data_IF_135177461570
#
_entry.id   IF_135177461570
#
_cell.length_a   1.000
_cell.length_b   1.000
_cell.length_c   1.000
_cell.angle_alpha   90.00
_cell.angle_beta   90.00
_cell.angle_gamma   90.00
#
_symmetry.space_group_name_H-M   'P 1'
#
loop_
_entity.id
_entity.type
_entity.pdbx_description
1 polymer ?
#
# COMPACT_ATOMS: atom_id res chain seq x y z
N UNK A 1 12.16 -12.28 8.40
CA UNK A 1 11.68 -11.87 7.61
C UNK A 1 10.20 -12.41 7.72
N UNK A 2 10.11 -13.51 7.19
CA UNK A 2 8.78 -14.66 7.75
C UNK A 2 8.53 -14.99 8.87
N UNK A 3 9.08 -14.87 10.16
CA UNK A 3 9.79 -14.92 11.43
C UNK A 3 8.44 -13.90 11.93
N UNK A 4 8.89 -12.16 12.27
CA UNK A 4 8.34 -11.30 12.11
C UNK A 4 7.26 -11.07 11.59
N UNK A 5 7.04 -11.40 10.17
CA UNK A 5 5.40 -11.43 9.76
C UNK A 5 4.49 -12.28 10.22
N UNK A 6 4.71 -13.42 10.90
CA UNK A 6 3.91 -14.62 11.57
C UNK A 6 3.64 -13.52 13.05
N UNK A 7 4.78 -13.11 13.48
CA UNK A 7 4.57 -11.69 15.00
C UNK A 7 3.52 -11.09 14.79
N UNK A 8 3.32 -10.52 13.62
CA UNK A 8 2.33 -9.23 13.64
C UNK A 8 0.90 -9.74 12.70
N UNK A 9 1.07 -10.98 12.54
CA UNK A 9 -0.30 -11.64 11.80
C UNK A 9 -0.68 -12.21 12.53
N UNK A 10 -0.38 -12.33 14.05
CA UNK A 10 -1.30 -13.17 14.85
C UNK A 10 -2.42 -11.92 15.42
N UNK A 11 -1.90 -11.07 15.23
CA UNK A 11 -2.88 -9.53 15.84
C UNK A 11 -2.84 -8.34 14.81
N UNK A 12 -3.94 -8.53 13.76
CA UNK A 12 -4.16 -7.48 12.85
C UNK A 12 -5.32 -6.65 12.89
N UNK A 13 -5.20 -5.49 13.69
CA UNK A 13 -6.20 -5.06 14.44
C UNK A 13 -6.98 -4.24 13.27
N UNK A 14 -8.42 -4.61 14.05
CA UNK A 14 -9.59 -3.94 13.03
C UNK A 14 -9.64 -2.97 12.83
N UNK A 15 -9.70 -2.42 11.36
CA UNK A 15 -9.77 -1.01 10.75
C UNK A 15 -8.38 -0.56 10.60
N UNK A 16 -7.37 -1.42 10.17
CA UNK A 16 -6.02 -0.79 9.54
C UNK A 16 -5.65 -0.99 7.98
N UNK A 17 -5.26 -0.04 7.73
CA UNK A 17 -5.20 -0.04 5.85
C UNK A 17 -3.55 0.17 5.70
N UNK A 18 -3.36 -0.08 4.46
CA UNK A 18 -1.79 0.10 3.85
C UNK A 18 -2.08 2.01 3.92
N UNK A 19 -1.07 2.59 4.11
CA UNK A 19 -1.30 4.29 3.75
C UNK A 19 -0.97 4.13 2.12
N UNK A 20 -0.64 3.48 1.53
CA UNK A 20 -0.49 3.65 0.02
C UNK A 20 -1.77 3.37 -0.71
N UNK A 21 -3.21 2.85 0.17
CA UNK A 21 -4.19 2.85 -0.26
C UNK A 21 -5.08 2.95 1.19
N UNK A 22 -5.73 4.17 0.57
CA UNK A 22 -6.72 4.60 2.00
C UNK A 22 -7.86 3.96 1.95
N UNK A 23 -8.42 3.46 0.93
CA UNK A 23 -9.72 2.78 0.18
C UNK A 23 -9.78 1.55 0.38
N UNK A 24 -9.50 0.81 1.13
CA UNK A 24 -9.54 -0.30 1.37
C UNK A 24 -8.94 -0.88 2.55
N UNK A 25 -9.92 -2.10 3.82
CA UNK A 25 -8.84 -2.14 4.61
C UNK A 25 -8.59 -3.65 4.48
N UNK A 26 -7.84 -4.01 5.77
CA UNK A 26 -6.32 -4.95 6.00
C UNK A 26 -7.38 -6.24 6.31
N UNK A 27 -7.65 -7.51 5.29
CA UNK A 27 -8.02 -8.53 5.88
C UNK A 27 -7.32 -9.31 7.04
N UNK A 28 -5.63 -9.64 6.10
CA UNK A 28 -5.61 -10.77 6.25
C UNK A 28 -4.34 -10.10 5.40
N UNK A 29 -2.59 -10.91 6.54
CA UNK A 29 -1.61 -10.73 5.83
C UNK A 29 -1.11 -12.74 5.28
N UNK A 30 -0.13 -12.33 4.01
CA UNK A 30 0.64 -13.54 4.01
C UNK A 30 1.78 -13.71 4.55
N UNK A 31 1.99 -14.58 5.77
CA UNK A 31 3.17 -14.70 6.35
C UNK A 31 3.75 -15.60 5.67
N UNK A 32 4.16 -16.12 4.34
CA UNK A 32 5.17 -16.53 3.41
C UNK A 32 5.27 -15.87 2.47
N UNK A 33 4.98 -14.68 2.25
CA UNK A 33 5.17 -13.41 1.58
C UNK A 33 6.38 -12.42 1.75
N UNK A 34 7.08 -13.00 2.46
CA UNK A 34 8.00 -12.05 2.97
C UNK A 34 9.16 -12.35 2.52
N UNK A 35 9.48 -11.12 1.68
CA UNK A 35 11.08 -11.58 0.90
C UNK A 35 11.94 -10.28 0.75
N UNK A 36 13.18 -10.37 1.24
CA UNK A 36 14.49 -9.20 0.99
C UNK A 36 14.64 -9.18 -0.80
N UNK A 37 14.55 -7.92 -1.11
CA UNK A 37 15.15 -7.56 -2.66
C UNK A 37 16.24 -6.93 -2.23
N UNK A 38 16.96 -7.62 -3.57
CA UNK A 38 18.23 -7.70 -3.84
C UNK A 38 19.17 -5.84 -4.46
N UNK A 39 18.68 -5.31 -4.00
CA UNK A 39 18.93 -3.78 -4.96
C UNK A 39 19.38 -2.75 -4.02
N UNK A 40 19.42 -2.78 -2.66
CA UNK A 40 20.03 -1.41 -2.18
C UNK A 40 21.05 -2.15 -0.64
N UNK A 41 21.86 -1.14 -0.34
CA UNK A 41 22.40 -1.66 1.20
C UNK A 41 21.88 -1.12 2.16
N UNK A 42 20.69 -1.06 1.66
CA UNK A 42 19.32 -1.17 3.11
C UNK A 42 18.30 -1.80 2.89
N UNK A 43 18.51 -3.29 1.69
CA UNK A 43 17.65 -4.02 1.90
C UNK A 43 16.20 -4.21 1.92
N UNK A 44 14.89 -3.54 0.98
CA UNK A 44 13.79 -3.63 1.33
C UNK A 44 13.38 -4.92 1.22
N UNK A 45 12.01 -4.69 1.94
CA UNK A 45 11.18 -5.95 2.08
C UNK A 45 10.00 -5.73 1.28
N UNK A 46 9.44 -7.21 0.51
CA UNK A 46 8.19 -6.89 -0.10
C UNK A 46 7.08 -8.53 1.01
N UNK A 47 6.00 -7.64 1.02
CA UNK A 47 4.98 -8.54 1.67
C UNK A 47 3.37 -8.12 0.97
N UNK A 48 2.96 -9.34 0.68
CA UNK A 48 1.48 -9.73 0.49
C UNK A 48 0.51 -9.23 1.78
N UNK A 49 -0.81 -8.54 1.42
CA UNK A 49 -2.02 -8.67 1.90
C UNK A 49 -3.01 -8.54 1.28
N UNK A 50 -3.75 -9.37 1.69
CA UNK A 50 -5.63 -9.71 1.30
C UNK A 50 -6.04 -8.14 1.77
N UNK A 51 -6.78 -7.44 1.03
CA UNK A 51 -7.43 -6.64 1.18
C UNK A 51 -8.91 -6.46 0.83
N UNK A 52 -9.74 -5.23 1.36
CA UNK A 52 -11.05 -5.53 0.91
C UNK A 52 -11.20 -3.80 0.53
N UNK A 53 -11.68 -3.55 -0.53
CA UNK A 53 -12.43 -2.05 -1.14
C UNK A 53 -13.28 -1.83 -0.13
N UNK A 54 -13.80 -0.81 0.01
CA UNK A 54 -14.43 -0.24 1.30
C UNK A 54 -14.96 0.90 1.22
N UNK A 55 -14.11 2.27 0.42
CA UNK A 55 -13.78 3.80 0.18
C UNK A 55 -13.47 4.21 1.84
N UNK A 56 -13.41 5.38 1.54
CA UNK A 56 -12.26 5.91 2.44
C UNK A 56 -13.55 6.73 3.96
N UNK A 57 -14.64 6.83 3.52
CA UNK A 57 -15.95 7.11 4.54
C UNK A 57 -15.91 5.67 5.37
N UNK A 58 -15.71 4.13 4.94
CA UNK A 58 -15.96 3.31 5.19
C UNK A 58 -14.78 3.24 6.61
N UNK A 59 -13.25 3.38 5.54
CA UNK A 59 -11.87 3.11 6.51
C UNK A 59 -11.94 4.15 8.24
N UNK A 60 -12.49 5.51 7.48
CA UNK A 60 -12.56 6.06 8.92
C UNK A 60 -13.55 5.48 9.76
N UNK A 61 -14.54 4.89 9.66
CA UNK A 61 -15.53 4.63 10.52
C UNK A 61 -15.09 3.23 11.03
N UNK A 62 -14.22 2.28 10.54
CA UNK A 62 -13.42 1.32 11.04
C UNK A 62 -12.32 1.70 11.89
N UNK A 63 -11.76 3.19 12.13
CA UNK A 63 -11.58 3.32 13.25
C UNK A 63 -11.98 3.84 14.81
N UNK A 64 -13.45 3.35 14.65
CA UNK A 64 -14.21 3.44 15.78
C UNK A 64 -14.51 2.30 16.06
N UNK A 65 -13.75 2.32 17.66
CA UNK A 65 -13.40 0.68 18.30
C UNK A 65 -15.01 -0.15 18.55
N UNK A 66 -16.11 1.11 18.56
CA UNK A 66 -17.57 0.62 18.84
C UNK A 66 -18.27 0.30 17.41
N UNK A 67 -17.59 0.68 16.72
CA UNK A 67 -18.32 0.10 14.80
C UNK A 67 -17.57 -1.59 14.89
N UNK A 68 -18.52 -2.29 14.62
CA UNK A 68 -18.97 -3.56 13.94
C UNK A 68 -18.70 -3.57 12.25
N UNK A 69 -17.80 -3.69 12.01
CA UNK A 69 -17.64 -3.96 10.11
C UNK A 69 -18.87 -5.02 9.70
N UNK A 70 -19.45 -4.48 8.78
CA UNK A 70 -20.09 -5.68 8.12
C UNK A 70 -19.56 -5.85 7.16
N UNK A 71 -19.16 -7.27 6.87
CA UNK A 71 -18.67 -7.56 5.74
C UNK A 71 -19.62 -7.65 4.35
N UNK A 72 -19.35 -6.54 3.66
CA UNK A 72 -20.01 -5.94 2.27
C UNK A 72 -19.41 -6.81 1.41
N UNK A 73 -20.59 -7.14 0.59
CA UNK A 73 -20.01 -7.69 -0.89
C UNK A 73 -19.02 -7.09 -1.89
N UNK A 74 -18.07 -6.52 -1.21
CA UNK A 74 -16.78 -6.01 -1.75
C UNK A 74 -16.24 -6.82 -2.06
N UNK A 75 -15.52 -6.84 -3.46
CA UNK A 75 -14.12 -7.09 -3.52
C UNK A 75 -13.23 -7.61 -2.79
N UNK A 76 -12.56 -8.91 -2.47
CA UNK A 76 -11.03 -8.76 -1.46
C UNK A 76 -10.33 -9.34 -2.84
N UNK A 77 -9.23 -8.74 -2.66
CA UNK A 77 -8.00 -8.70 -3.56
C UNK A 77 -6.31 -8.42 -2.72
N UNK A 78 -5.44 -9.32 -3.35
CA UNK A 78 -4.11 -9.11 -3.08
C UNK A 78 -3.71 -7.88 -3.39
N UNK A 79 -2.84 -7.45 -2.69
CA UNK A 79 -2.25 -6.34 -2.72
C UNK A 79 -0.62 -6.64 -2.51
N UNK A 80 0.74 -6.14 -3.27
CA UNK A 80 1.97 -5.99 -2.97
C UNK A 80 2.06 -4.83 -2.25
N UNK A 81 3.33 -4.84 -1.40
CA UNK A 81 3.89 -3.73 -0.77
C UNK A 81 5.22 -3.73 -0.46
N UNK A 82 6.08 -2.81 -1.00
CA UNK A 82 7.62 -2.73 -0.28
C UNK A 82 7.90 -1.63 0.55
N UNK A 83 8.52 -2.17 1.66
CA UNK A 83 9.02 -1.32 2.75
C UNK A 83 10.31 -0.92 2.53
N UNK A 84 10.56 0.20 2.20
CA UNK A 84 12.17 0.79 2.30
C UNK A 84 12.47 1.47 3.47
N UNK A 85 13.06 0.77 4.89
CA UNK A 85 12.95 1.76 5.95
C UNK A 85 14.55 1.98 5.90
N UNK A 86 15.14 3.29 6.39
CA UNK A 86 16.19 3.81 5.70
C UNK A 86 16.73 4.89 4.77
N UNK A 87 15.64 4.41 4.31
CA UNK A 87 15.24 4.75 2.74
C UNK A 87 14.66 6.29 2.35
N UNK A 88 15.20 7.49 1.87
CA UNK A 88 14.87 9.17 1.66
C UNK A 88 13.58 8.47 0.57
N UNK A 89 12.48 8.07 0.44
CA UNK A 89 11.58 8.20 -0.97
C UNK A 89 10.72 9.69 -1.30
N UNK A 90 11.33 10.54 -0.68
CA UNK A 90 10.49 11.86 -1.24
C UNK A 90 11.38 12.67 -2.48
N UNK A 91 12.31 11.87 -3.00
CA UNK A 91 12.97 12.44 -4.13
C UNK A 91 11.81 11.56 -5.69
N UNK A 92 11.64 9.97 -5.08
CA UNK A 92 10.98 9.12 -5.76
C UNK A 92 9.33 10.04 -5.65
N UNK A 93 8.62 10.08 -4.67
CA UNK A 93 6.97 10.92 -4.82
C UNK A 93 7.57 12.44 -5.83
N UNK A 94 8.27 13.09 -5.44
CA UNK A 94 8.57 14.34 -6.83
C UNK A 94 8.23 13.36 -8.15
N UNK A 95 9.02 12.34 -8.29
CA UNK A 95 8.99 12.13 -10.10
C UNK A 95 8.19 11.20 -9.90
N UNK A 96 7.69 10.63 -9.23
CA UNK A 96 6.21 10.21 -9.82
C UNK A 96 4.73 11.47 -9.93
N UNK A 97 4.97 12.38 -8.96
CA UNK A 97 4.01 13.03 -9.02
C UNK A 97 4.21 13.97 -10.67
N UNK A 98 5.55 14.38 -11.22
CA UNK A 98 5.98 14.69 -12.55
C UNK A 98 5.59 13.52 -13.45
N UNK A 99 5.72 12.09 -13.16
CA UNK A 99 5.00 11.28 -14.18
C UNK A 99 3.63 11.53 -14.56
N UNK A 100 2.70 11.92 -13.19
CA UNK A 100 1.37 12.01 -13.28
C UNK A 100 1.09 13.12 -13.84
N UNK A 101 1.60 14.29 -13.99
CA UNK A 101 1.74 15.54 -14.60
C UNK A 101 1.82 15.28 -16.45
N UNK A 102 2.94 14.49 -16.77
CA UNK A 102 2.55 14.11 -18.28
C UNK A 102 1.88 13.30 -18.42
N UNK A 103 1.53 11.98 -17.73
CA UNK A 103 0.31 11.79 -18.04
C UNK A 103 -0.88 12.21 -18.47
N UNK A 104 -1.38 13.47 -17.30
CA UNK A 104 -2.14 13.83 -17.96
C UNK A 104 -2.54 15.11 -19.22
N UNK A 105 -1.70 15.46 -19.34
CA UNK A 105 -0.67 16.20 -20.64
C UNK A 105 -1.03 15.34 -21.69
N UNK A 106 -0.44 14.23 -21.88
CA UNK A 106 -0.31 13.30 -22.73
C UNK A 106 -1.76 13.16 -22.93
N UNK A 107 -2.32 12.61 -22.40
CA UNK A 107 -4.21 12.21 -22.35
C UNK A 107 -4.87 13.72 -23.37
N UNK A 108 -4.57 14.65 -22.24
CA UNK A 108 -5.10 16.10 -23.35
C UNK A 108 -4.63 16.11 -24.66
N UNK A 109 -3.50 15.79 -25.00
CA UNK A 109 -2.78 16.18 -26.56
C UNK A 109 -3.35 14.62 -27.35
N UNK A 110 -3.93 13.80 -26.99
CA UNK A 110 -4.26 12.63 -27.47
C UNK A 110 -2.85 12.10 -28.22
N UNK A 111 -1.83 12.35 -26.98
CA UNK A 111 -0.59 11.16 -27.70
C UNK A 111 -0.88 9.79 -26.57
N UNK A 112 -0.58 8.37 -27.82
CA UNK A 112 -0.86 7.11 -27.04
C UNK A 112 0.33 6.99 -26.49
N UNK A 113 0.54 7.40 -25.02
CA UNK A 113 1.48 7.05 -24.23
C UNK A 113 1.30 6.26 -22.97
N UNK A 114 1.94 4.92 -23.02
CA UNK A 114 1.89 4.30 -21.86
C UNK A 114 2.61 4.51 -20.38
N UNK A 115 2.12 4.80 -19.25
CA UNK A 115 2.68 5.33 -17.94
C UNK A 115 1.73 4.44 -17.00
N UNK A 116 2.63 3.69 -15.87
CA UNK A 116 1.86 3.16 -14.61
C UNK A 116 2.75 3.57 -13.69
N UNK A 117 1.83 4.84 -13.24
CA UNK A 117 2.66 5.17 -11.60
C UNK A 117 2.57 4.36 -10.91
N UNK A 118 3.02 4.03 -10.07
CA UNK A 118 2.94 3.37 -8.73
C UNK A 118 2.90 4.25 -7.45
N UNK A 119 2.23 3.66 -6.36
CA UNK A 119 2.09 4.92 -5.03
C UNK A 119 2.99 4.46 -4.29
N UNK A 120 3.68 5.63 -3.96
CA UNK A 120 4.83 5.90 -2.73
C UNK A 120 4.79 6.45 -1.66
N UNK A 121 4.70 6.15 -0.42
CA UNK A 121 4.07 7.06 1.05
C UNK A 121 5.55 7.46 1.43
N UNK A 122 5.99 7.99 1.85
CA UNK A 122 7.33 8.99 3.00
C UNK A 122 6.36 8.47 4.10
N UNK A 123 7.04 7.26 4.85
CA UNK A 123 6.34 7.25 6.53
C UNK A 123 7.62 7.58 7.51
N UNK A 124 8.60 8.26 7.64
CA UNK A 124 9.95 8.70 8.12
C UNK A 124 10.76 9.87 7.13
N UNK A 125 11.56 10.72 7.62
CA UNK A 125 12.72 11.75 6.96
C UNK A 125 13.55 10.51 6.46
N UNK A 126 13.65 9.17 7.15
CA UNK A 126 14.76 7.99 6.28
C UNK A 126 15.14 7.38 7.59
#
# INVERSE_FOLDING_TARGET
CAKALREIGSEVPTGVYLPSNPEAILISLDLKSGAPMQSAAKAPYRATFRVQTVGIEQVERCADPDYEFMHDFSTEYSQMAIFKVGDDVRQDILALQLMRLFHNIFEQEGLELYLYTYRVIATSPG
#
